data_IF_747018782856
#
_entry.id   IF_747018782856
#
_cell.length_a   1.000
_cell.length_b   1.000
_cell.length_c   1.000
_cell.angle_alpha   90.00
_cell.angle_beta   90.00
_cell.angle_gamma   90.00
#
_symmetry.space_group_name_H-M   'P 1'
#
loop_
_entity.id
_entity.type
_entity.pdbx_description
1 polymer ?
#
# COMPACT_ATOMS: atom_id res chain seq x y z
N UNK A 1 6.58 11.13 1.04
CA UNK A 1 5.95 11.23 0.04
C UNK A 1 5.22 12.09 -0.60
N UNK A 2 5.71 12.29 -2.27
CA UNK A 2 4.59 13.48 -2.73
C UNK A 2 3.49 14.12 -2.62
N UNK A 3 2.99 12.51 -2.63
CA UNK A 3 1.26 12.77 -2.35
C UNK A 3 0.79 13.49 -1.05
N UNK A 4 1.61 13.36 0.05
CA UNK A 4 1.47 13.80 1.23
C UNK A 4 1.29 15.51 1.07
N UNK A 5 2.17 16.40 0.23
CA UNK A 5 2.61 17.56 -0.33
C UNK A 5 1.01 18.14 -0.62
N UNK A 6 0.57 17.71 -1.02
CA UNK A 6 -1.39 18.01 -1.28
C UNK A 6 -1.79 18.58 -0.19
N UNK A 7 -1.32 18.09 1.18
CA UNK A 7 -2.16 18.17 2.22
C UNK A 7 -1.13 19.13 3.11
N UNK A 8 -0.19 18.81 3.54
CA UNK A 8 0.99 19.84 3.96
C UNK A 8 1.29 20.89 3.43
N UNK A 9 1.10 20.97 2.73
CA UNK A 9 1.51 22.33 1.53
C UNK A 9 0.68 23.16 1.95
N UNK A 10 -0.79 23.07 1.65
CA UNK A 10 -1.99 23.93 2.66
C UNK A 10 -1.60 24.15 3.71
N UNK A 11 -1.93 23.44 4.41
CA UNK A 11 -1.48 23.41 5.96
C UNK A 11 -0.68 24.38 6.58
N UNK A 12 0.49 24.18 5.46
CA UNK A 12 1.64 24.87 6.17
C UNK A 12 1.57 25.98 5.51
N UNK A 13 0.77 26.74 4.67
CA UNK A 13 0.39 28.26 4.12
C UNK A 13 -0.59 29.04 4.92
N UNK A 14 -0.98 27.88 5.78
CA UNK A 14 -2.15 27.78 6.67
C UNK A 14 -1.49 28.96 8.04
N UNK A 15 -0.82 27.74 8.53
CA UNK A 15 0.27 28.50 9.26
C UNK A 15 1.32 29.55 9.03
N UNK A 16 1.57 29.59 8.06
CA UNK A 16 2.40 30.56 7.63
C UNK A 16 1.68 32.36 8.06
N UNK A 17 0.05 31.95 7.73
CA UNK A 17 -0.92 33.57 7.79
C UNK A 17 -1.31 33.26 9.21
N UNK A 18 -1.58 31.77 10.15
CA UNK A 18 -2.24 32.10 11.20
C UNK A 18 -0.92 32.33 12.22
N UNK A 19 -0.17 31.86 12.30
CA UNK A 19 0.92 31.68 13.38
C UNK A 19 2.33 32.33 12.92
N UNK A 20 2.83 33.57 13.02
CA UNK A 20 3.75 34.54 13.15
C UNK A 20 5.13 33.95 13.49
N UNK A 21 4.73 33.06 14.43
CA UNK A 21 6.12 32.09 15.40
C UNK A 21 6.82 31.05 14.45
N UNK A 22 5.35 30.74 13.44
CA UNK A 22 6.04 29.32 13.08
C UNK A 22 6.50 29.72 11.19
N UNK A 23 6.22 31.03 11.14
CA UNK A 23 6.76 31.89 9.80
C UNK A 23 8.23 30.74 9.15
N UNK A 24 9.18 30.93 9.89
CA UNK A 24 10.30 30.90 10.09
C UNK A 24 10.67 29.21 9.58
N UNK A 25 10.26 28.66 10.31
CA UNK A 25 9.97 27.41 10.30
C UNK A 25 9.29 26.68 9.03
N UNK A 26 7.95 27.40 9.14
CA UNK A 26 7.42 27.09 7.54
C UNK A 26 8.42 27.07 6.31
N UNK A 27 9.07 28.45 6.47
CA UNK A 27 9.19 28.86 4.74
C UNK A 27 10.70 27.93 5.04
N UNK A 28 12.09 27.48 6.10
CA UNK A 28 12.90 26.62 6.04
C UNK A 28 12.14 25.19 5.60
N UNK A 29 11.01 24.76 6.27
CA UNK A 29 10.42 23.59 5.82
C UNK A 29 10.48 23.41 4.45
N UNK A 30 9.54 24.73 3.63
CA UNK A 30 9.21 24.16 2.29
C UNK A 30 10.73 24.55 1.32
N UNK A 31 11.36 25.27 1.78
CA UNK A 31 13.12 24.94 1.17
C UNK A 31 13.59 23.63 1.64
N UNK A 32 13.31 23.20 2.62
CA UNK A 32 14.19 21.98 2.91
C UNK A 32 13.59 20.75 2.49
N UNK A 33 12.25 20.37 2.56
CA UNK A 33 11.75 19.26 2.21
C UNK A 33 12.14 18.98 0.54
N UNK A 34 11.34 20.07 -0.64
CA UNK A 34 12.48 19.60 -2.02
C UNK A 34 13.97 19.26 -1.96
N UNK A 35 14.93 20.03 -1.38
CA UNK A 35 16.11 19.88 -1.04
C UNK A 35 16.62 18.24 -0.75
N UNK A 36 16.14 18.16 0.42
CA UNK A 36 16.26 16.55 0.93
C UNK A 36 15.59 15.00 0.52
N UNK A 37 14.35 15.97 -0.60
CA UNK A 37 13.84 14.47 -1.22
C UNK A 37 14.34 14.36 -2.59
N UNK A 38 15.25 15.28 -3.03
CA UNK A 38 15.82 15.33 -5.05
C UNK A 38 17.19 15.23 -4.55
N UNK A 39 17.73 16.09 -3.37
CA UNK A 39 19.38 15.39 -4.17
C UNK A 39 20.14 14.55 -3.51
N UNK A 40 19.53 13.62 -2.57
CA UNK A 40 19.87 12.59 -2.10
C UNK A 40 20.09 11.63 -3.52
N UNK A 41 18.65 11.79 -3.89
CA UNK A 41 18.57 10.85 -5.48
C UNK A 41 19.43 11.15 -5.88
N UNK A 42 19.65 12.65 -7.35
CA UNK A 42 20.47 12.65 -7.69
C UNK A 42 22.09 12.56 -7.37
N UNK A 43 22.28 12.59 -6.39
CA UNK A 43 24.07 12.58 -6.07
C UNK A 43 23.84 10.74 -5.93
N UNK A 44 23.03 10.46 -4.95
CA UNK A 44 23.29 8.73 -5.55
C UNK A 44 23.06 7.85 -6.61
N UNK A 45 22.45 8.75 -7.49
CA UNK A 45 22.33 7.83 -8.95
C UNK A 45 21.96 8.93 -10.16
N UNK A 46 22.72 10.12 -10.19
CA UNK A 46 22.86 10.82 -11.26
C UNK A 46 21.45 11.39 -12.16
N UNK A 47 19.92 11.16 -11.21
CA UNK A 47 19.16 11.32 -11.53
C UNK A 47 17.63 11.99 -10.98
N UNK A 48 17.42 12.69 -10.79
CA UNK A 48 16.31 13.66 -9.60
C UNK A 48 15.13 12.73 -9.49
N UNK A 49 14.87 12.12 -10.75
CA UNK A 49 13.60 11.40 -10.60
C UNK A 49 13.61 9.78 -10.97
N UNK A 50 14.36 8.83 -10.40
CA UNK A 50 14.63 7.77 -10.70
C UNK A 50 13.91 6.75 -9.88
N UNK A 51 13.44 7.65 -8.50
CA UNK A 51 12.74 6.56 -7.54
C UNK A 51 10.94 6.86 -8.43
N UNK A 52 10.80 8.11 -9.03
CA UNK A 52 9.42 7.76 -10.08
C UNK A 52 9.38 6.91 -10.72
N UNK A 53 10.48 7.00 -11.74
CA UNK A 53 10.58 5.92 -12.73
C UNK A 53 10.79 4.30 -12.36
N UNK A 54 11.10 4.39 -11.65
CA UNK A 54 11.24 2.76 -11.02
C UNK A 54 9.71 2.62 -10.49
N UNK A 55 9.16 3.39 -9.58
CA UNK A 55 7.52 3.17 -9.35
C UNK A 55 6.63 3.27 -10.55
N UNK A 56 7.18 2.86 -11.20
CA UNK A 56 6.35 2.85 -12.82
C UNK A 56 6.99 2.06 -13.31
N UNK A 57 7.40 1.03 -12.97
CA UNK A 57 7.81 -0.67 -13.13
C UNK A 57 7.03 -1.40 -12.38
N UNK A 58 5.50 -1.50 -12.72
CA UNK A 58 4.55 -2.19 -12.00
C UNK A 58 4.84 -4.14 -11.86
N UNK A 59 4.93 -4.37 -10.32
CA UNK A 59 4.89 -6.01 -10.22
C UNK A 59 4.03 -6.88 -11.44
N UNK A 60 4.54 -8.03 -11.49
CA UNK A 60 3.69 -8.98 -12.54
C UNK A 60 2.17 -9.04 -11.91
N UNK A 61 2.21 -8.84 -10.91
CA UNK A 61 0.69 -9.10 -10.25
C UNK A 61 0.27 -8.39 -10.11
N UNK A 62 0.38 -6.61 -10.57
CA UNK A 62 -0.35 -5.17 -9.97
C UNK A 62 -1.40 -5.32 -10.81
N UNK A 63 -2.27 -4.31 -9.63
CA UNK A 63 -3.40 -3.84 -11.04
C UNK A 63 -2.95 -2.43 -11.79
N UNK A 64 -2.10 -2.28 -12.07
CA UNK A 64 -1.59 -1.12 -13.10
C UNK A 64 -1.77 -2.22 -14.67
N UNK A 65 -2.00 -3.52 -14.33
CA UNK A 65 -2.23 -4.62 -15.65
C UNK A 65 -3.53 -4.96 -15.95
N UNK A 66 -4.52 -4.27 -14.89
CA UNK A 66 -5.74 -4.66 -15.46
C UNK A 66 -6.33 -4.04 -16.50
N UNK A 67 -7.71 -4.50 -17.16
CA UNK A 67 -8.10 -3.59 -18.16
C UNK A 67 -8.66 -1.99 -17.22
N UNK A 68 -9.40 -2.39 -16.03
CA UNK A 68 -9.49 -0.95 -15.82
C UNK A 68 -8.56 -1.26 -14.20
N UNK A 69 -7.32 -0.58 -13.99
CA UNK A 69 -6.32 -0.12 -13.10
C UNK A 69 -7.32 0.70 -11.96
N UNK A 70 -7.87 1.61 -12.16
CA UNK A 70 -8.40 2.19 -10.89
C UNK A 70 -9.51 1.73 -10.27
N UNK A 71 -10.27 0.67 -11.43
CA UNK A 71 -11.44 0.01 -10.34
C UNK A 71 -10.66 -1.42 -9.77
N UNK A 72 -9.98 -1.70 -10.36
CA UNK A 72 -9.20 -2.95 -9.73
C UNK A 72 -8.93 -2.65 -8.26
N UNK A 73 -8.19 -1.32 -8.55
CA UNK A 73 -7.50 -0.81 -6.78
C UNK A 73 -8.64 -0.33 -5.79
N UNK A 74 -9.66 0.16 -6.71
CA UNK A 74 -10.41 0.62 -5.68
C UNK A 74 -11.67 -0.76 -5.57
N UNK A 75 -11.69 -1.48 -6.02
CA UNK A 75 -12.98 -2.41 -5.82
C UNK A 75 -12.06 -4.09 -4.97
N UNK A 76 -10.92 -3.95 -5.88
CA UNK A 76 -10.53 -5.32 -5.49
C UNK A 76 -9.19 -5.28 -4.29
N UNK A 77 -8.44 -4.06 -3.93
CA UNK A 77 -7.78 -3.70 -3.01
C UNK A 77 -7.98 -2.86 -1.90
N UNK A 78 -8.61 -1.48 -2.64
CA UNK A 78 -8.80 -0.91 -0.89
C UNK A 78 -10.33 -1.16 -0.62
N UNK A 79 -11.22 -1.17 -0.93
CA UNK A 79 -12.17 -1.54 -0.76
C UNK A 79 -12.27 -2.69 0.49
N UNK A 80 -11.32 -3.84 -0.19
CA UNK A 80 -11.97 -5.20 0.41
C UNK A 80 -10.87 -4.77 2.05
N UNK A 81 -9.61 -3.64 1.72
CA UNK A 81 -8.91 -3.72 3.24
C UNK A 81 -9.62 -2.84 4.39
N UNK A 82 -10.90 -2.17 4.32
CA UNK A 82 -11.58 -1.97 5.33
C UNK A 82 -12.92 -2.96 5.61
N UNK A 83 -13.05 -3.76 6.90
CA UNK A 83 -14.40 -4.84 6.71
C UNK A 83 -15.42 -4.33 7.09
N UNK A 84 -16.62 -4.65 6.37
CA UNK A 84 -17.76 -4.22 5.84
C UNK A 84 -18.44 -3.75 7.36
N UNK A 85 -17.98 -4.17 8.44
CA UNK A 85 -18.69 -4.11 9.74
C UNK A 85 -18.48 -2.38 10.19
N UNK A 86 -17.23 -1.85 9.82
CA UNK A 86 -16.06 -0.75 9.50
C UNK A 86 -16.57 0.14 8.58
N UNK A 87 -16.65 0.00 7.22
CA UNK A 87 -17.15 1.13 6.68
C UNK A 87 -18.33 1.58 6.20
N UNK A 88 -19.31 0.43 6.63
CA UNK A 88 -20.91 0.85 6.15
C UNK A 88 -21.05 1.66 7.45
N UNK A 89 -20.99 1.34 8.60
CA UNK A 89 -21.19 2.61 9.67
C UNK A 89 -20.10 3.74 9.69
N UNK A 90 -19.11 3.46 8.80
CA UNK A 90 -18.80 5.19 8.65
C UNK A 90 -19.32 5.67 7.54
N UNK A 91 -19.96 4.77 6.38
CA UNK A 91 -20.64 5.50 5.41
C UNK A 91 -21.63 6.39 5.82
N UNK A 92 -22.51 5.67 6.74
CA UNK A 92 -23.71 5.86 7.46
C UNK A 92 -23.42 7.34 8.05
N UNK A 93 -22.47 6.98 8.92
CA UNK A 93 -21.73 8.42 10.14
C UNK A 93 -21.31 9.34 9.27
N UNK A 94 -20.78 9.58 8.33
CA UNK A 94 -20.81 10.42 6.82
C UNK A 94 -21.81 11.38 6.52
N UNK A 95 -22.71 10.38 6.00
CA UNK A 95 -24.13 10.82 5.74
C UNK A 95 -25.01 11.42 6.57
N UNK A 96 -24.84 10.68 8.39
CA UNK A 96 -25.37 11.63 9.14
C UNK A 96 -24.56 12.94 9.70
N UNK A 97 -23.60 13.15 9.67
CA UNK A 97 -22.63 13.86 9.57
C UNK A 97 -22.90 15.08 8.91
N UNK A 98 -22.99 14.94 7.80
CA UNK A 98 -23.28 15.73 6.46
C UNK A 98 -24.90 16.26 6.76
N UNK A 99 -25.13 15.34 6.70
CA UNK A 99 -27.20 15.91 7.07
C UNK A 99 -26.97 16.63 8.64
N UNK A 100 -26.62 16.52 9.42
CA UNK A 100 -26.87 17.27 10.19
C UNK A 100 -26.01 18.68 10.17
N UNK A 101 -24.71 18.78 9.60
CA UNK A 101 -24.70 20.43 9.33
C UNK A 101 -25.06 20.97 8.43
N UNK A 102 -25.59 20.01 7.27
CA UNK A 102 -26.50 21.10 6.13
C UNK A 102 -27.62 21.50 7.32
N UNK A 103 -28.10 20.58 8.01
CA UNK A 103 -29.78 21.27 8.35
C UNK A 103 -29.18 22.32 9.79
N UNK A 104 -27.81 22.32 9.78
CA UNK A 104 -27.48 23.36 10.94
C UNK A 104 -26.83 24.62 10.45
N UNK A 105 -26.31 24.51 9.13
CA UNK A 105 -25.81 25.71 8.06
C UNK A 105 -25.76 26.93 8.34
N UNK A 106 -27.03 27.35 8.59
CA UNK A 106 -27.39 29.04 9.25
C UNK A 106 -26.61 28.71 10.42
N UNK A 107 -26.92 28.14 11.52
CA UNK A 107 -26.90 28.68 13.12
C UNK A 107 -25.56 28.55 13.03
N UNK A 108 -24.66 27.74 12.52
CA UNK A 108 -23.04 27.82 12.57
C UNK A 108 -22.07 28.48 11.69
N UNK A 109 -22.47 28.89 10.63
CA UNK A 109 -22.00 29.87 9.18
C UNK A 109 -22.00 31.23 10.09
N UNK A 110 -22.73 31.55 10.94
CA UNK A 110 -22.87 33.23 11.62
C UNK A 110 -21.99 33.43 12.98
N UNK A 111 -21.83 32.38 13.64
CA UNK A 111 -21.48 32.23 14.59
C UNK A 111 -20.20 32.11 14.90
N UNK A 112 -19.59 32.92 15.90
CA UNK A 112 -18.07 33.16 15.96
C UNK A 112 -17.08 32.19 16.87
N UNK A 113 -18.18 31.52 17.33
CA UNK A 113 -17.64 29.99 17.79
C UNK A 113 -18.26 28.92 17.47
N UNK A 114 -17.56 27.91 17.16
CA UNK A 114 -18.30 26.64 16.47
C UNK A 114 -18.94 25.58 17.16
N UNK A 115 -19.84 25.53 17.86
CA UNK A 115 -20.67 24.28 18.43
C UNK A 115 -19.30 23.08 18.30
N UNK A 116 -19.63 22.30 19.67
CA UNK A 116 -18.08 21.00 19.58
C UNK A 116 -19.08 19.81 18.55
N UNK A 117 -20.32 19.61 18.93
CA UNK A 117 -20.55 18.86 17.64
C UNK A 117 -20.66 19.02 16.37
N UNK A 118 -21.06 20.50 16.06
CA UNK A 118 -20.82 20.99 14.67
C UNK A 118 -18.89 20.84 14.17
N UNK A 119 -18.47 20.68 14.98
CA UNK A 119 -16.90 20.73 15.29
C UNK A 119 -16.45 18.73 14.89
N UNK A 120 -17.18 18.16 15.85
CA UNK A 120 -16.73 16.84 15.48
C UNK A 120 -17.73 16.16 14.23
N UNK A 121 -18.52 16.58 13.52
CA UNK A 121 -19.29 16.35 12.47
C UNK A 121 -18.22 16.54 11.28
N UNK A 122 -17.57 17.92 11.30
CA UNK A 122 -16.92 18.43 10.44
C UNK A 122 -15.76 17.44 10.25
N UNK A 123 -14.99 17.23 11.65
CA UNK A 123 -13.84 16.18 11.46
C UNK A 123 -14.13 14.85 10.75
N UNK A 124 -15.45 14.36 11.36
CA UNK A 124 -15.61 12.72 10.85
C UNK A 124 -15.41 12.81 9.04
N UNK A 125 -16.40 13.89 8.79
CA UNK A 125 -16.61 14.23 7.40
C UNK A 125 -15.04 14.16 6.61
N UNK A 126 -13.92 15.37 6.92
CA UNK A 126 -12.75 15.47 6.57
C UNK A 126 -11.52 13.71 6.71
N UNK A 127 -12.20 13.44 7.86
CA UNK A 127 -11.18 12.33 8.05
C UNK A 127 -11.93 11.20 7.22
N UNK A 128 -12.83 10.88 6.90
CA UNK A 128 -13.54 10.04 5.94
C UNK A 128 -13.34 10.43 4.60
N UNK A 129 -13.34 11.69 4.30
CA UNK A 129 -13.33 12.12 2.41
C UNK A 129 -11.71 12.18 2.55
N UNK A 130 -11.16 12.46 3.43
CA UNK A 130 -9.20 12.11 3.49
C UNK A 130 -8.95 11.02 2.91
N UNK A 131 -9.59 9.55 3.88
CA UNK A 131 -9.32 8.85 3.25
C UNK A 131 -9.77 7.94 2.21
N UNK A 132 -11.17 8.37 1.34
CA UNK A 132 -11.47 8.11 0.52
C UNK A 132 -11.04 9.06 -1.04
N UNK A 133 -10.29 10.01 -0.74
CA UNK A 133 -9.57 10.44 -1.63
C UNK A 133 -8.15 10.48 -2.04
N UNK A 134 -7.26 9.69 -0.84
CA UNK A 134 -6.09 8.96 -0.52
C UNK A 134 -6.71 7.72 -1.77
N UNK A 135 -7.12 6.71 -1.01
CA UNK A 135 -7.91 5.88 -2.25
C UNK A 135 -7.70 6.14 -3.32
N UNK A 136 -8.41 7.13 -4.12
CA UNK A 136 -8.50 7.65 -5.15
C UNK A 136 -7.51 7.65 -5.80
N UNK A 137 -6.42 8.91 -4.85
CA UNK A 137 -5.29 9.06 -5.78
C UNK A 137 -4.00 7.99 -5.93
N UNK A 138 -4.34 6.84 -5.03
CA UNK A 138 -3.89 5.72 -5.58
C UNK A 138 -4.13 4.88 -6.43
N UNK A 139 -5.13 4.83 -6.59
CA UNK A 139 -6.18 4.63 -8.19
C UNK A 139 -5.56 5.10 -9.56
N UNK A 140 -5.87 6.30 -9.01
CA UNK A 140 -5.22 7.56 -10.63
C UNK A 140 -3.66 7.17 -10.48
N UNK A 141 -3.15 7.22 -9.43
CA UNK A 141 -1.07 6.95 -10.13
C UNK A 141 -1.05 5.63 -10.85
N UNK A 142 -2.10 4.56 -9.83
CA UNK A 142 -1.97 3.24 -10.64
C UNK A 142 -2.66 2.85 -12.26
N UNK A 143 -3.32 3.58 -12.45
CA UNK A 143 -3.79 3.92 -14.29
C UNK A 143 -2.69 4.73 -14.76
N UNK A 144 -1.89 5.67 -14.35
CA UNK A 144 -0.60 6.48 -14.31
C UNK A 144 0.77 5.71 -14.95
N UNK A 145 0.65 4.34 -14.80
CA UNK A 145 1.44 3.05 -14.53
C UNK A 145 2.20 2.97 -13.26
N UNK A 146 1.81 3.27 -12.23
CA UNK A 146 2.41 3.09 -11.10
C UNK A 146 1.96 1.57 -10.73
N UNK A 147 2.67 1.25 -9.56
CA UNK A 147 2.17 -0.12 -9.25
C UNK A 147 0.87 -0.48 -8.27
N UNK A 148 0.18 0.46 -7.88
CA UNK A 148 -0.96 0.27 -7.16
C UNK A 148 -0.33 -0.87 -6.11
N UNK A 149 0.49 -0.40 -4.98
CA UNK A 149 0.59 -1.33 -4.28
C UNK A 149 -0.05 -1.15 -3.63
N UNK A 150 -0.65 -2.39 -2.36
CA UNK A 150 -2.02 -1.85 -1.45
C UNK A 150 -0.90 -1.73 0.08
N UNK A 151 0.14 -1.48 0.18
CA UNK A 151 1.14 -1.00 1.58
C UNK A 151 0.55 0.47 1.49
N UNK A 152 -0.01 1.05 0.11
CA UNK A 152 0.44 2.73 0.29
C UNK A 152 -1.55 2.83 -0.01
N UNK A 153 -2.20 1.84 0.35
CA UNK A 153 -4.04 2.28 0.82
C UNK A 153 -4.08 2.52 2.06
N UNK A 154 -3.03 1.98 2.93
CA UNK A 154 -2.94 1.82 4.15
C UNK A 154 -3.08 2.84 4.88
N UNK A 155 -2.95 4.01 4.02
CA UNK A 155 -2.76 5.61 4.94
C UNK A 155 -4.24 6.14 4.72
N UNK A 156 -4.66 5.74 4.05
CA UNK A 156 -6.06 6.03 3.57
C UNK A 156 -7.30 4.92 4.25
N UNK A 157 -6.94 4.11 4.39
CA UNK A 157 -7.81 2.78 4.97
C UNK A 157 -7.81 2.99 6.49
N UNK A 158 -6.56 3.53 7.09
CA UNK A 158 -6.99 4.03 8.73
C UNK A 158 -7.78 5.34 8.59
N UNK A 159 -7.61 6.09 8.66
CA UNK A 159 -8.67 7.32 8.33
C UNK A 159 -10.61 6.77 8.36
N UNK A 160 -10.18 5.54 7.06
CA UNK A 160 -11.39 5.15 7.02
C UNK A 160 -12.20 4.47 8.13
N UNK A 161 -11.29 3.47 8.15
CA UNK A 161 -11.47 2.47 10.17
C UNK A 161 -11.67 3.79 10.89
N UNK A 162 -11.32 4.76 11.13
CA UNK A 162 -11.77 5.81 12.27
C UNK A 162 -12.68 6.05 12.12
N UNK A 163 -12.98 6.44 10.81
CA UNK A 163 -14.70 7.32 10.73
C UNK A 163 -15.43 6.14 11.37
N UNK A 164 -15.09 4.54 10.59
CA UNK A 164 -16.09 3.92 11.31
C UNK A 164 -16.22 3.61 12.79
N UNK A 165 -14.98 3.28 13.23
CA UNK A 165 -15.31 3.41 14.61
C UNK A 165 -15.89 4.87 15.63
N UNK A 166 -15.72 5.82 14.69
CA UNK A 166 -16.30 7.27 15.70
C UNK A 166 -18.07 6.99 15.20
N UNK A 167 -18.50 6.30 14.59
CA UNK A 167 -19.78 6.06 13.42
C UNK A 167 -20.35 4.93 14.59
N UNK A 168 -19.68 4.07 15.47
CA UNK A 168 -19.88 3.05 16.29
C UNK A 168 -20.54 3.56 17.32
N UNK A 169 -19.03 4.58 18.14
CA UNK A 169 -19.44 5.27 19.32
C UNK A 169 -20.76 6.40 19.45
N UNK A 170 -21.05 7.08 18.04
CA UNK A 170 -22.56 7.80 18.10
C UNK A 170 -23.27 6.66 18.09
N UNK A 171 -23.60 5.52 17.10
CA UNK A 171 -24.71 4.36 17.12
C UNK A 171 -24.63 3.90 18.81
N UNK A 172 -23.64 3.83 19.26
CA UNK A 172 -23.67 3.22 20.87
C UNK A 172 -24.45 4.18 21.65
N UNK A 173 -23.68 5.88 21.86
CA UNK A 173 -24.52 6.83 22.39
C UNK A 173 -25.92 7.29 22.29
N UNK A 174 -26.49 7.09 21.28
CA UNK A 174 -27.69 6.77 20.52
C UNK A 174 -28.57 6.01 20.93
N UNK A 175 -28.08 4.69 21.12
CA UNK A 175 -28.82 3.58 21.96
C UNK A 175 -28.98 3.83 23.09
N UNK A 176 -28.05 4.23 23.61
CA UNK A 176 -28.00 4.91 25.75
C UNK A 176 -28.89 5.63 25.48
N UNK A 177 -28.96 6.56 24.56
CA UNK A 177 -30.12 7.67 24.89
C UNK A 177 -31.42 7.36 24.46
N UNK A 178 -31.67 6.13 23.40
CA UNK A 178 -32.70 5.65 22.80
C UNK A 178 -33.62 4.88 24.56
N UNK A 179 -32.36 4.10 25.15
CA UNK A 179 -33.01 3.50 26.48
C UNK A 179 -33.50 4.16 27.17
N UNK A 180 -32.41 5.48 27.32
CA UNK A 180 -32.76 6.54 28.38
C UNK A 180 -34.03 6.94 28.31
N UNK A 181 -34.52 7.53 26.87
CA UNK A 181 -35.79 7.84 26.55
C UNK A 181 -36.97 6.89 27.29
N UNK A 182 -36.82 5.46 26.55
CA UNK A 182 -37.64 4.23 27.08
C UNK A 182 -37.60 4.06 28.62
N UNK A 183 -36.22 4.05 29.03
CA UNK A 183 -36.68 3.64 30.81
C UNK A 183 -37.84 5.12 31.49
N UNK A 184 -37.16 6.30 31.22
CA UNK A 184 -38.21 7.54 31.51
C UNK A 184 -39.85 7.13 30.91
N UNK A 185 -40.40 6.40 30.53
CA UNK A 185 -42.08 6.32 29.85
C UNK A 185 -42.24 4.95 30.61
N UNK A 186 -41.81 3.61 30.66
CA UNK A 186 -41.86 2.60 31.12
C UNK A 186 -41.65 2.21 32.50
N UNK A 187 -42.67 2.58 33.48
CA UNK A 187 -42.04 2.18 34.59
C UNK A 187 -41.17 0.63 35.23
N UNK A 188 -40.94 -0.53 34.43
CA UNK A 188 -40.56 -0.96 34.86
C UNK A 188 -38.93 -1.19 34.39
N UNK A 189 -38.96 -0.38 33.74
CA UNK A 189 -37.40 -0.04 32.77
C UNK A 189 -36.58 1.30 33.45
N UNK A 190 -36.88 1.82 34.92
CA UNK A 190 -36.26 3.22 35.57
C UNK A 190 -35.33 2.81 35.61
N UNK A 191 -34.80 2.08 35.85
CA UNK A 191 -33.25 1.89 35.81
C UNK A 191 -32.14 2.49 34.87
N UNK A 192 -32.69 2.68 33.53
CA UNK A 192 -32.33 2.14 32.36
C UNK A 192 -32.28 4.23 32.26
N UNK A 193 -33.28 4.62 32.84
CA UNK A 193 -33.33 6.17 32.97
C UNK A 193 -32.18 6.95 33.62
N UNK A 194 -31.16 6.26 33.89
CA UNK A 194 -29.96 6.79 34.60
C UNK A 194 -28.78 6.59 33.26
N UNK A 195 -28.16 7.79 33.29
CA UNK A 195 -27.11 7.93 32.43
C UNK A 195 -26.27 6.95 33.14
N UNK A 196 -25.60 6.63 33.59
CA UNK A 196 -24.59 5.10 34.09
C UNK A 196 -24.68 4.51 33.67
N UNK A 197 -26.18 3.70 33.98
CA UNK A 197 -27.00 2.40 32.97
C UNK A 197 -27.13 2.24 31.45
N UNK A 198 -27.60 3.68 31.08
CA UNK A 198 -28.20 3.99 29.62
C UNK A 198 -27.18 3.53 28.75
N UNK A 199 -25.79 4.60 29.25
CA UNK A 199 -24.87 4.24 28.11
C UNK A 199 -23.88 3.25 28.01
N UNK A 200 -23.82 2.21 29.16
CA UNK A 200 -23.22 0.90 29.34
C UNK A 200 -24.33 -0.05 28.62
N UNK A 201 -25.28 0.13 28.58
CA UNK A 201 -26.25 -0.74 28.09
C UNK A 201 -26.20 -0.56 26.08
N UNK A 202 -26.15 0.40 25.82
CA UNK A 202 -26.46 0.83 24.64
C UNK A 202 -25.11 0.48 23.93
N UNK A 203 -23.60 0.66 24.84
CA UNK A 203 -22.22 0.17 24.18
C UNK A 203 -22.66 -1.38 24.19
N UNK A 204 -23.29 -2.05 25.28
CA UNK A 204 -23.05 -3.64 25.27
C UNK A 204 -23.69 -4.10 24.09
N UNK A 205 -25.07 -3.20 23.63
CA UNK A 205 -26.03 -3.64 22.54
C UNK A 205 -24.71 -3.61 21.38
N UNK A 206 -24.51 -2.20 21.22
CA UNK A 206 -23.32 -1.92 19.78
C UNK A 206 -22.28 -3.17 19.48
N UNK A 207 -21.77 -3.23 20.99
CA UNK A 207 -20.51 -4.72 20.71
C UNK A 207 -21.26 -6.16 20.10
N UNK A 208 -22.30 -6.23 21.00
CA UNK A 208 -22.95 -7.65 20.62
C UNK A 208 -23.63 -7.24 19.30
N UNK A 209 -24.06 -6.84 18.47
CA UNK A 209 -24.30 -5.82 16.74
C UNK A 209 -22.73 -6.21 16.16
N UNK A 210 -22.12 -5.69 16.46
CA UNK A 210 -20.46 -5.68 16.00
C UNK A 210 -19.94 -6.92 16.03
N UNK A 211 -20.36 -8.18 16.68
CA UNK A 211 -19.76 -9.54 17.03
C UNK A 211 -20.93 -10.38 16.03
N UNK A 212 -22.12 -9.88 16.99
CA UNK A 212 -22.81 -10.96 16.38
C UNK A 212 -23.57 -11.05 14.80
N UNK A 213 -22.90 -10.08 14.04
CA UNK A 213 -23.35 -9.88 12.43
C UNK A 213 -22.71 -10.88 11.92
N UNK A 214 -22.61 -12.20 11.04
CA UNK A 214 -21.56 -13.00 10.70
C UNK A 214 -22.42 -12.99 8.79
N UNK A 215 -21.79 -13.29 7.82
CA UNK A 215 -19.94 -12.72 7.62
C UNK A 215 -19.69 -11.34 6.77
N UNK A 216 -20.30 -10.00 7.54
CA UNK A 216 -19.78 -8.79 7.46
C UNK A 216 -17.96 -8.59 7.29
N UNK A 217 -17.41 -9.51 7.82
CA UNK A 217 -16.19 -10.42 8.22
C UNK A 217 -16.16 -11.17 6.81
N UNK A 218 -16.05 -9.91 5.66
CA UNK A 218 -15.91 -10.68 4.51
C UNK A 218 -14.70 -11.74 3.88
N UNK A 219 -14.04 -12.16 2.95
CA UNK A 219 -13.04 -12.70 2.83
C UNK A 219 -12.10 -12.21 2.93
N UNK A 220 -11.56 -11.10 3.84
CA UNK A 220 -10.69 -10.12 3.58
C UNK A 220 -10.24 -10.26 5.17
N UNK A 221 -10.93 -11.37 6.12
CA UNK A 221 -9.39 -11.60 7.16
C UNK A 221 -8.30 -12.12 6.23
N UNK A 222 -7.37 -11.73 6.84
CA UNK A 222 -5.82 -11.84 6.83
C UNK A 222 -5.93 -13.64 6.97
N UNK A 223 -5.99 -14.93 5.24
CA UNK A 223 -5.97 -15.93 6.24
C UNK A 223 -4.69 -16.12 6.40
N UNK A 224 -4.58 -16.93 7.74
CA UNK A 224 -3.62 -17.39 8.30
C UNK A 224 -2.66 -18.46 7.94
N UNK A 225 -3.41 -19.18 7.57
CA UNK A 225 -2.53 -19.87 6.72
C UNK A 225 -1.80 -19.52 5.32
N UNK A 226 -3.08 -18.83 4.96
CA UNK A 226 -2.19 -18.07 2.95
C UNK A 226 -0.37 -17.33 3.42
N UNK A 227 -1.27 -16.43 4.81
CA UNK A 227 0.06 -15.28 4.90
C UNK A 227 0.94 -16.16 5.17
N UNK A 228 1.50 -17.53 6.03
CA UNK A 228 2.27 -18.35 6.73
C UNK A 228 2.65 -19.02 5.63
N UNK A 229 1.69 -19.55 4.59
CA UNK A 229 2.26 -20.07 3.34
C UNK A 229 3.80 -19.37 2.38
N UNK A 230 2.89 -17.69 2.40
CA UNK A 230 3.30 -16.82 1.57
C UNK A 230 4.93 -16.20 2.15
N UNK A 231 5.03 -16.17 3.66
CA UNK A 231 6.30 -15.99 4.48
C UNK A 231 7.10 -16.83 4.02
N UNK A 232 6.82 -18.18 4.48
CA UNK A 232 7.63 -19.77 4.30
C UNK A 232 8.02 -19.49 3.06
N UNK A 233 7.18 -19.23 1.78
CA UNK A 233 7.64 -18.68 0.40
C UNK A 233 8.82 -17.86 0.03
N UNK A 234 8.55 -16.81 1.17
CA UNK A 234 9.75 -15.61 0.95
C UNK A 234 10.60 -15.84 1.97
N UNK A 235 11.01 -16.76 2.48
CA UNK A 235 11.74 -17.03 3.60
C UNK A 235 12.79 -18.04 2.61
N UNK A 236 12.41 -19.09 1.89
CA UNK A 236 12.94 -20.35 1.03
C UNK A 236 13.31 -19.67 -0.43
N UNK A 237 12.88 -18.21 -0.85
CA UNK A 237 13.23 -17.82 -1.86
C UNK A 237 14.48 -16.63 -1.54
N UNK A 238 15.14 -16.68 -0.50
CA UNK A 238 16.46 -15.96 0.78
C UNK A 238 17.33 -17.04 0.55
N UNK A 239 17.08 -18.34 1.16
CA UNK A 239 17.81 -19.37 1.10
C UNK A 239 18.09 -20.09 -0.28
N UNK A 240 17.24 -20.18 -1.42
CA UNK A 240 17.64 -21.16 -2.65
C UNK A 240 18.32 -19.97 -3.11
N UNK A 241 18.49 -18.70 -3.65
CA UNK A 241 19.04 -17.85 -4.52
C UNK A 241 20.46 -17.48 -3.61
N UNK A 242 20.93 -17.98 -2.29
CA UNK A 242 22.11 -17.62 -2.11
C UNK A 242 22.54 -19.08 -2.21
N UNK A 243 21.77 -20.43 -2.06
CA UNK A 243 22.29 -21.64 -2.97
C UNK A 243 22.39 -22.20 -4.52
N UNK A 244 21.75 -21.44 -4.80
CA UNK A 244 21.26 -21.30 -6.70
C UNK A 244 23.33 -20.40 -7.01
N UNK A 245 23.29 -19.12 -5.98
CA UNK A 245 24.37 -18.27 -6.37
C UNK A 245 25.97 -19.40 -6.12
N UNK A 246 25.47 -20.00 -4.99
CA UNK A 246 27.06 -20.85 -4.88
C UNK A 246 26.83 -22.27 -5.74
N UNK A 247 25.70 -23.05 -5.77
CA UNK A 247 26.11 -23.81 -6.81
C UNK A 247 26.46 -23.32 -8.55
N UNK A 248 25.83 -22.16 -8.66
CA UNK A 248 26.28 -21.63 -10.05
C UNK A 248 27.88 -21.25 -10.29
N UNK A 249 28.59 -21.45 -8.90
CA UNK A 249 30.09 -21.21 -9.16
C UNK A 249 30.48 -19.89 -8.06
N UNK A 250 29.48 -19.16 -7.32
CA UNK A 250 29.25 -18.17 -6.25
C UNK A 250 29.30 -16.22 -6.88
N UNK A 251 29.28 -15.36 -6.58
CA UNK A 251 29.27 -14.57 -6.98
C UNK A 251 29.70 -14.17 -7.86
N UNK A 252 31.42 -14.30 -7.25
CA UNK A 252 32.76 -14.19 -8.83
C UNK A 252 32.29 -14.69 -10.21
N UNK A 253 32.19 -15.65 -10.01
CA UNK A 253 31.84 -16.53 -11.20
C UNK A 253 30.67 -15.97 -12.37
N UNK A 254 29.70 -15.65 -11.67
CA UNK A 254 28.07 -15.10 -11.85
C UNK A 254 28.53 -13.59 -12.46
N UNK A 255 29.53 -12.75 -11.97
CA UNK A 255 29.68 -11.74 -12.10
C UNK A 255 30.78 -11.35 -13.61
N UNK A 256 31.87 -12.49 -13.44
CA UNK A 256 32.73 -12.30 -14.55
C UNK A 256 32.27 -12.78 -15.82
N UNK A 257 30.89 -13.10 -16.19
CA UNK A 257 30.15 -13.76 -17.07
C UNK A 257 30.11 -12.73 -18.20
N UNK A 258 30.70 -13.00 -19.38
CA UNK A 258 30.88 -11.55 -20.26
C UNK A 258 32.50 -10.77 -20.74
N UNK A 259 32.77 -9.89 -21.56
CA UNK A 259 33.54 -9.02 -21.34
C UNK A 259 33.25 -7.79 -21.07
N UNK A 260 31.85 -7.28 -20.60
CA UNK A 260 31.79 -6.60 -20.06
C UNK A 260 31.34 -6.66 -18.76
N UNK A 261 30.82 -5.84 -17.50
CA UNK A 261 30.56 -6.52 -16.01
C UNK A 261 29.05 -7.02 -16.69
N UNK A 262 28.82 -8.42 -16.66
CA UNK A 262 27.89 -9.36 -16.43
C UNK A 262 26.41 -8.54 -15.85
N UNK A 263 25.51 -8.15 -17.27
CA UNK A 263 24.05 -7.74 -16.87
C UNK A 263 23.49 -8.90 -16.05
N UNK A 264 23.38 -8.98 -14.77
CA UNK A 264 22.31 -9.99 -14.15
C UNK A 264 20.90 -9.33 -14.15
N UNK A 265 20.04 -10.46 -14.43
CA UNK A 265 18.52 -9.83 -14.49
C UNK A 265 17.70 -10.78 -13.43
N UNK A 266 17.45 -10.31 -12.61
CA UNK A 266 15.98 -11.16 -12.06
C UNK A 266 14.45 -10.62 -12.29
N UNK A 267 14.02 -11.07 -11.68
CA UNK A 267 12.07 -10.83 -11.53
C UNK A 267 12.05 -9.34 -10.70
N UNK A 268 11.34 -8.44 -11.09
CA UNK A 268 12.02 -7.28 -10.34
C UNK A 268 11.62 -6.91 -9.30
N UNK A 269 10.97 -7.85 -8.42
CA UNK A 269 11.35 -7.94 -6.79
C UNK A 269 12.41 -8.54 -5.63
N UNK A 270 13.12 -9.22 -7.01
CA UNK A 270 14.33 -9.58 -6.59
C UNK A 270 15.40 -9.13 -6.74
N UNK A 271 15.06 -8.09 -7.32
CA UNK A 271 16.81 -6.91 -7.40
C UNK A 271 17.44 -7.04 -5.96
N UNK A 272 17.04 -6.23 -5.43
CA UNK A 272 17.36 -5.70 -4.22
C UNK A 272 18.29 -7.23 -3.67
N UNK A 273 17.79 -7.91 -3.46
CA UNK A 273 17.77 -9.84 -2.79
C UNK A 273 18.82 -9.96 -3.57
N UNK A 274 18.86 -10.37 -4.82
CA UNK A 274 20.01 -10.51 -5.95
C UNK A 274 21.01 -9.82 -5.79
N UNK A 275 21.12 -8.44 -6.17
CA UNK A 275 22.38 -7.26 -5.95
C UNK A 275 22.83 -7.57 -4.19
N UNK A 276 22.10 -7.76 -3.42
CA UNK A 276 22.83 -8.13 -2.05
C UNK A 276 23.73 -9.18 -2.10
N UNK A 277 22.72 -10.46 -2.57
CA UNK A 277 23.23 -11.70 -2.54
C UNK A 277 24.93 -11.92 -3.60
N UNK A 278 24.75 -11.23 -4.64
CA UNK A 278 26.10 -10.99 -5.11
C UNK A 278 27.07 -10.02 -4.74
N UNK A 279 26.90 -8.89 -3.79
CA UNK A 279 27.79 -8.02 -3.42
C UNK A 279 27.61 -7.24 -3.82
N UNK A 280 26.69 -6.74 -4.97
CA UNK A 280 26.86 -5.30 -5.50
C UNK A 280 25.69 -4.47 -5.74
N UNK A 281 26.24 -3.46 -5.98
CA UNK A 281 24.95 -2.12 -6.54
C UNK A 281 24.10 -2.60 -7.20
N UNK A 282 22.62 -2.53 -6.49
CA UNK A 282 21.78 -2.39 -6.93
C UNK A 282 20.99 -1.91 -7.96
N UNK A 283 22.33 -1.02 -8.83
CA UNK A 283 22.06 -0.96 -10.38
C UNK A 283 23.13 -1.66 -11.24
N UNK A 284 23.16 -2.65 -10.89
CA UNK A 284 23.81 -3.72 -11.61
C UNK A 284 22.69 -5.03 -11.59
N UNK A 285 21.92 -5.48 -10.92
CA UNK A 285 20.89 -6.11 -11.18
C UNK A 285 19.61 -5.60 -11.79
N UNK A 286 19.45 -5.86 -13.21
CA UNK A 286 18.01 -5.46 -14.17
C UNK A 286 16.84 -6.02 -13.70
N UNK A 287 16.02 -5.58 -13.80
CA UNK A 287 14.73 -6.37 -13.12
C UNK A 287 14.35 -7.01 -14.80
N UNK A 288 13.54 -7.73 -14.99
CA UNK A 288 12.52 -7.96 -15.91
C UNK A 288 12.17 -7.03 -17.00
N UNK A 289 11.93 -6.74 -18.45
CA UNK A 289 11.39 -5.85 -18.63
C UNK A 289 10.17 -6.33 -19.08
N UNK A 290 9.01 -5.49 -19.34
CA UNK A 290 7.89 -5.97 -19.18
C UNK A 290 7.12 -6.23 -20.89
N UNK A 291 8.18 -5.46 -21.91
CA UNK A 291 8.03 -5.76 -22.94
C UNK A 291 9.27 -6.27 -23.70
N UNK A 292 9.01 -6.82 -24.58
CA UNK A 292 10.65 -7.32 -25.00
C UNK A 292 12.27 -6.70 -25.26
N UNK A 293 12.31 -6.58 -24.73
CA UNK A 293 13.76 -5.27 -24.31
C UNK A 293 14.52 -5.63 -26.01
N UNK A 294 14.98 -4.64 -26.87
CA UNK A 294 16.10 -5.30 -27.82
C UNK A 294 17.17 -5.00 -26.99
N UNK A 295 18.42 -5.87 -27.93
CA UNK A 295 19.23 -5.98 -27.44
C UNK A 295 20.59 -4.59 -26.60
N UNK A 296 21.26 -5.02 -25.84
CA UNK A 296 22.02 -6.41 -25.56
C UNK A 296 20.82 -6.93 -24.68
N UNK A 297 20.90 -8.91 -24.83
CA UNK A 297 20.40 -9.20 -23.63
C UNK A 297 21.32 -9.58 -22.45
N UNK A 298 20.36 -10.27 -21.45
CA UNK A 298 21.33 -10.27 -19.88
C UNK A 298 22.49 -11.44 -20.15
N UNK A 299 23.69 -11.18 -19.54
CA UNK A 299 24.58 -12.41 -19.68
C UNK A 299 23.97 -13.30 -18.51
N UNK A 300 23.83 -13.03 -17.74
CA UNK A 300 23.11 -13.82 -16.54
C UNK A 300 22.03 -13.65 -16.04
N UNK A 301 20.70 -14.94 -15.81
CA UNK A 301 19.70 -14.63 -15.71
C UNK A 301 19.01 -15.43 -14.25
N UNK A 302 18.73 -14.55 -13.33
CA UNK A 302 18.05 -15.23 -11.81
C UNK A 302 16.61 -15.62 -11.98
N UNK A 303 16.01 -16.34 -12.89
CA UNK A 303 14.55 -16.42 -13.21
C UNK A 303 13.60 -17.40 -12.22
N UNK A 304 12.60 -16.65 -11.03
CA UNK A 304 11.84 -17.39 -10.43
C UNK A 304 10.46 -16.51 -10.46
N UNK A 305 10.07 -16.62 -9.33
CA UNK A 305 8.46 -16.10 -9.27
C UNK A 305 8.48 -15.40 -8.49
N UNK A 306 7.70 -14.16 -8.08
CA UNK A 306 7.91 -13.47 -6.65
C UNK A 306 7.03 -13.67 -5.14
N UNK A 307 6.14 -14.35 -6.02
CA UNK A 307 5.14 -15.40 -5.17
C UNK A 307 4.50 -16.66 -5.51
N UNK A 308 4.62 -17.78 -4.55
CA UNK A 308 3.84 -18.92 -5.06
C UNK A 308 2.89 -19.13 -6.63
N UNK A 309 2.25 -18.36 -6.85
CA UNK A 309 1.30 -18.44 -7.98
C UNK A 309 1.40 -16.82 -9.04
N UNK A 310 2.53 -16.12 -8.79
CA UNK A 310 3.24 -15.33 -9.74
C UNK A 310 3.33 -15.64 -10.64
N UNK A 311 3.84 -14.72 -12.22
CA UNK A 311 4.31 -15.70 -13.39
C UNK A 311 5.88 -16.02 -13.20
N UNK A 312 6.43 -16.94 -13.63
CA UNK A 312 8.22 -16.88 -13.46
C UNK A 312 8.34 -15.90 -14.33
N UNK A 313 9.74 -15.23 -14.12
CA UNK A 313 9.81 -14.23 -14.71
C UNK A 313 11.81 -14.16 -14.89
N UNK A 314 11.96 -14.18 -15.87
CA UNK A 314 11.84 -13.57 -17.32
C UNK A 314 10.88 -14.69 -18.00
N UNK A 315 10.20 -14.44 -18.67
CA UNK A 315 8.93 -15.51 -19.29
C UNK A 315 10.09 -16.32 -20.42
N UNK A 316 9.57 -17.79 -20.18
CA UNK A 316 10.30 -18.49 -21.27
C UNK A 316 10.41 -17.86 -22.84
N UNK A 317 8.99 -17.20 -23.41
CA UNK A 317 9.35 -16.63 -24.63
C UNK A 317 10.48 -15.20 -24.17
N UNK A 318 10.71 -14.43 -23.36
CA UNK A 318 11.57 -13.76 -23.19
C UNK A 318 12.87 -13.93 -23.33
N UNK A 319 13.07 -15.17 -23.17
CA UNK A 319 14.57 -15.86 -22.74
C UNK A 319 14.58 -16.62 -24.58
N UNK A 320 13.67 -17.07 -25.17
CA UNK A 320 13.43 -17.50 -26.08
C UNK A 320 13.90 -16.29 -27.49
N UNK A 321 13.31 -15.18 -26.92
CA UNK A 321 13.70 -14.20 -27.91
C UNK A 321 14.95 -13.94 -28.00
N UNK A 322 15.51 -13.49 -26.58
CA UNK A 322 17.18 -13.40 -26.67
C UNK A 322 18.24 -14.25 -27.20
N UNK A 323 17.40 -15.22 -27.29
CA UNK A 323 18.62 -16.49 -27.62
C UNK A 323 18.52 -16.39 -29.58
N UNK A 324 17.07 -16.67 -30.19
CA UNK A 324 17.06 -15.84 -31.35
C UNK A 324 18.29 -14.66 -31.83
N UNK A 325 17.99 -13.55 -30.65
CA UNK A 325 18.58 -12.50 -31.10
C UNK A 325 20.28 -13.13 -30.63
N UNK A 326 20.91 -14.13 -30.62
CA UNK A 326 21.88 -14.71 -30.80
C UNK A 326 23.17 -14.68 -29.41
N UNK A 327 21.97 -14.51 -28.39
CA UNK A 327 22.23 -15.10 -26.62
C UNK A 327 22.30 -16.87 -27.08
N UNK A 328 23.48 -17.18 -26.23
CA UNK A 328 22.97 -18.51 -26.14
C UNK A 328 23.02 -19.10 -24.54
N UNK A 329 21.88 -19.31 -24.08
CA UNK A 329 21.54 -19.40 -22.39
C UNK A 329 22.19 -20.93 -22.08
N UNK A 330 22.43 -21.39 -21.07
CA UNK A 330 22.72 -22.74 -20.17
C UNK A 330 22.04 -22.40 -19.15
N UNK A 331 21.19 -23.51 -18.79
CA UNK A 331 20.95 -23.93 -17.30
C UNK A 331 22.15 -24.04 -16.59
N UNK A 332 22.58 -23.41 -15.63
CA UNK A 332 23.94 -23.85 -14.87
C UNK A 332 23.43 -23.83 -13.31
N UNK A 333 22.21 -23.65 -12.79
CA UNK A 333 21.97 -23.98 -11.52
C UNK A 333 20.78 -24.22 -10.98
N UNK A 334 19.78 -25.04 -10.30
CA UNK A 334 18.59 -24.88 -10.13
C UNK A 334 18.33 -25.30 -8.74
N UNK A 335 17.68 -24.69 -8.10
CA UNK A 335 17.15 -24.75 -7.02
C UNK A 335 16.07 -24.04 -6.50
N UNK A 336 15.04 -25.29 -6.48
CA UNK A 336 14.02 -25.25 -6.11
C UNK A 336 13.04 -23.57 -6.62
N UNK A 337 12.89 -22.62 -6.04
CA UNK A 337 12.51 -21.43 -6.51
C UNK A 337 13.09 -20.38 -7.27
N UNK A 338 14.69 -20.93 -8.16
CA UNK A 338 15.39 -20.66 -8.58
C UNK A 338 16.13 -21.35 -9.92
N UNK A 339 16.21 -20.97 -11.27
CA UNK A 339 16.50 -21.40 -12.29
C UNK A 339 17.88 -20.07 -12.54
N UNK A 340 19.11 -20.66 -12.82
CA UNK A 340 19.92 -19.52 -13.00
C UNK A 340 20.37 -20.20 -14.92
N UNK A 341 20.53 -18.98 -15.52
CA UNK A 341 20.58 -18.87 -17.26
C UNK A 341 21.87 -18.23 -17.00
N UNK A 342 23.11 -19.11 -17.66
CA UNK A 342 24.07 -17.99 -18.32
C UNK A 342 24.77 -18.27 -19.78
N UNK A 343 24.98 -17.36 -20.70
CA UNK A 343 25.90 -17.36 -21.62
C UNK A 343 27.18 -17.88 -21.52
N UNK A 344 27.63 -17.47 -20.60
CA UNK A 344 29.32 -18.01 -20.22
C UNK A 344 29.10 -19.92 -19.97
N UNK A 345 30.15 -20.20 -20.10
CA UNK A 345 30.99 -21.31 -20.27
C UNK A 345 30.76 -21.61 -18.36
N UNK A 346 29.83 -22.11 -17.93
CA UNK A 346 29.25 -22.81 -16.96
C UNK A 346 29.96 -24.18 -16.54
N UNK A 347 30.26 -24.32 -14.92
CA UNK A 347 30.71 -25.70 -14.75
C UNK A 347 29.30 -26.63 -14.90
N UNK A 348 28.67 -27.18 -15.76
CA UNK A 348 27.69 -27.59 -15.37
C UNK A 348 28.08 -29.14 -15.14
N UNK A 349 27.69 -29.31 -13.78
CA UNK A 349 27.66 -30.55 -13.25
C UNK A 349 26.28 -31.30 -13.59
N UNK A 350 26.11 -32.49 -13.93
CA UNK A 350 25.29 -33.39 -14.75
C UNK A 350 24.61 -34.14 -13.26
#
# INVERSE_FOLDING_TARGET
>A
RPELWFFWGPYGLYLFWRDPGARKLVVGLFALIPVLWFLPELWGSGHLLRGVNRAQHPRSNSAAFASCPVCTVFTKEAWPAVLNRVKIPGIIGLFAAAFGLWRTRNAWWRRPVVDPGVRARAWLLGIGLFGFVWWLGISLETQAGFSGNNRYLVFGTAPVAIAGGVAWGWFAGTLGRFAQRLGARVSGLRRLSLPQVAIPAGSAVAIALFLAVPPWIGTNIVSLPRTHHALIYQAHLREDLTAAVREAGGPSALLKCGNTPASVMTEGFQVPMAAWTLGVHTLRVQASPLTLAPPPAPTVILQTRAQTNSTLLPTPAQIIAWERAGARYRLIAHVRTFRVFSTCPGKVRG
#
